data_IF_410300311192
#
_entry.id   IF_410300311192
#
_cell.length_a   1.000
_cell.length_b   1.000
_cell.length_c   1.000
_cell.angle_alpha   90.00
_cell.angle_beta   90.00
_cell.angle_gamma   90.00
#
_symmetry.space_group_name_H-M   'P 1'
#
loop_
_entity.id
_entity.type
_entity.pdbx_description
1 polymer ?
#
# COMPACT_ATOMS: atom_id res chain seq x y z
N UNK A 1 1.51 -24.03 -30.29
CA UNK A 1 2.88 -22.59 -29.97
C UNK A 1 1.76 -21.44 -30.15
N UNK A 2 2.29 -20.88 -28.98
CA UNK A 2 1.17 -19.43 -28.37
C UNK A 2 2.29 -18.42 -28.78
N UNK A 3 2.47 -17.67 -29.84
CA UNK A 3 3.15 -16.32 -30.04
C UNK A 3 3.16 -15.92 -28.86
N UNK A 4 4.26 -15.34 -28.19
CA UNK A 4 4.79 -14.33 -27.05
C UNK A 4 4.51 -13.04 -27.76
N UNK A 5 3.78 -12.68 -27.28
CA UNK A 5 3.05 -11.53 -27.40
C UNK A 5 3.63 -10.06 -26.41
N UNK A 6 4.47 -9.17 -27.28
CA UNK A 6 5.11 -8.13 -26.55
C UNK A 6 4.34 -7.01 -26.41
N UNK A 7 3.96 -6.74 -25.56
CA UNK A 7 3.16 -5.16 -25.44
C UNK A 7 3.88 -4.22 -24.56
N UNK A 8 3.51 -3.25 -24.87
CA UNK A 8 3.66 -1.66 -24.02
C UNK A 8 4.87 -1.55 -23.24
N UNK A 9 6.04 -2.30 -23.98
CA UNK A 9 7.79 -2.76 -23.69
C UNK A 9 8.40 -1.36 -23.29
N UNK A 10 8.16 -0.20 -23.76
CA UNK A 10 8.55 0.82 -23.98
C UNK A 10 8.29 1.40 -23.67
N UNK A 11 6.60 1.83 -22.91
CA UNK A 11 5.94 2.54 -22.48
C UNK A 11 6.06 2.96 -20.88
N UNK A 12 6.13 4.29 -20.59
CA UNK A 12 6.59 4.63 -19.44
C UNK A 12 5.78 5.48 -18.70
N UNK A 13 5.04 6.25 -19.18
CA UNK A 13 3.63 6.51 -18.78
C UNK A 13 2.45 6.31 -19.13
N UNK A 14 1.90 5.71 -18.36
CA UNK A 14 -0.13 5.43 -18.55
C UNK A 14 -0.74 6.35 -18.36
N UNK A 15 -1.41 6.89 -18.51
CA UNK A 15 -2.89 7.63 -18.38
C UNK A 15 -4.17 7.29 -18.59
N UNK A 16 -4.92 7.10 -17.78
CA UNK A 16 -5.93 6.06 -18.14
C UNK A 16 -6.80 7.47 -17.07
N UNK A 17 -8.15 8.15 -17.95
CA UNK A 17 -9.02 9.00 -17.39
C UNK A 17 -10.64 8.88 -17.79
N UNK A 18 -11.44 8.81 -17.00
CA UNK A 18 -12.79 8.82 -17.49
C UNK A 18 -13.38 7.76 -17.68
N UNK A 19 -12.97 6.07 -18.24
CA UNK A 19 -13.14 5.10 -18.17
C UNK A 19 -13.63 4.04 -17.59
N UNK A 20 -15.21 4.19 -17.06
CA UNK A 20 -16.13 3.69 -16.36
C UNK A 20 -16.40 2.41 -16.67
N UNK A 21 -16.29 1.75 -18.31
CA UNK A 21 -16.30 0.34 -18.62
C UNK A 21 -14.86 -0.44 -18.37
N UNK A 22 -13.81 0.17 -17.69
CA UNK A 22 -12.71 -0.59 -17.75
C UNK A 22 -12.49 -0.85 -16.31
N UNK A 23 -12.52 -2.38 -16.32
CA UNK A 23 -12.58 -3.05 -15.21
C UNK A 23 -11.31 -3.75 -14.51
N UNK A 24 -10.61 -3.95 -15.60
CA UNK A 24 -8.77 -4.40 -15.21
C UNK A 24 -7.94 -3.49 -16.53
N UNK A 25 -6.92 -3.44 -15.95
CA UNK A 25 -5.87 -3.11 -17.07
C UNK A 25 -5.62 -4.36 -17.97
N UNK A 26 -5.42 -5.43 -17.86
CA UNK A 26 -5.09 -6.66 -18.31
C UNK A 26 -6.40 -7.90 -18.02
N UNK A 27 -6.53 -8.17 -18.93
CA UNK A 27 -8.03 -9.75 -18.93
C UNK A 27 -6.83 -10.99 -19.22
N UNK A 28 -6.66 -11.35 -18.54
CA UNK A 28 -5.61 -13.25 -18.48
C UNK A 28 -4.41 -12.86 -18.37
N UNK A 29 -3.35 -13.60 -19.17
CA UNK A 29 -2.06 -13.59 -18.90
C UNK A 29 -1.32 -12.39 -19.82
N UNK A 30 -0.55 -11.35 -18.87
CA UNK A 30 0.22 -9.87 -19.35
C UNK A 30 0.78 -10.66 -20.60
N UNK A 31 1.04 -10.05 -21.34
CA UNK A 31 1.98 -9.97 -22.50
C UNK A 31 3.32 -9.81 -21.87
N UNK A 32 4.12 -10.62 -22.89
CA UNK A 32 5.74 -10.78 -22.09
C UNK A 32 6.23 -8.74 -22.30
N UNK A 33 6.63 -8.77 -21.26
CA UNK A 33 7.29 -7.64 -21.18
C UNK A 33 6.15 -6.45 -20.46
N UNK A 34 4.87 -6.60 -20.08
CA UNK A 34 4.13 -5.84 -19.86
C UNK A 34 4.71 -4.68 -18.96
N UNK A 35 4.48 -3.33 -19.19
CA UNK A 35 4.44 -2.81 -18.30
C UNK A 35 5.87 -2.26 -17.55
N UNK A 36 7.56 -3.46 -18.24
CA UNK A 36 8.19 -3.61 -17.73
C UNK A 36 9.20 -2.00 -17.38
N UNK A 37 9.11 -0.94 -18.44
CA UNK A 37 9.46 0.34 -18.53
C UNK A 37 8.95 1.16 -18.12
N UNK A 38 7.27 1.23 -17.46
CA UNK A 38 6.54 1.85 -16.74
C UNK A 38 7.23 2.71 -15.61
N UNK A 39 7.33 4.13 -15.50
CA UNK A 39 7.90 4.88 -14.52
C UNK A 39 6.81 6.06 -13.51
N UNK A 40 4.96 6.14 -14.53
CA UNK A 40 4.55 6.39 -14.22
C UNK A 40 3.07 5.54 -14.29
N UNK A 41 1.77 5.62 -13.95
CA UNK A 41 0.84 5.08 -13.34
C UNK A 41 -0.50 5.54 -12.67
N UNK A 42 -1.13 6.34 -13.97
CA UNK A 42 -2.69 7.23 -13.25
C UNK A 42 -3.44 6.87 -13.63
N UNK A 43 -4.33 6.65 -12.96
CA UNK A 43 -5.45 5.97 -12.88
C UNK A 43 -6.75 7.27 -12.47
N UNK A 44 -8.10 8.06 -13.28
CA UNK A 44 -8.51 8.58 -12.63
C UNK A 44 -9.74 8.79 -13.00
N UNK A 45 -10.72 8.63 -12.41
CA UNK A 45 -12.65 8.45 -12.95
C UNK A 45 -12.60 7.46 -13.56
N UNK A 46 -12.33 6.06 -13.13
CA UNK A 46 -12.37 4.61 -13.18
C UNK A 46 -13.44 3.67 -12.74
N UNK A 47 -14.96 4.40 -12.42
CA UNK A 47 -15.51 3.58 -11.27
C UNK A 47 -15.92 2.01 -11.15
N UNK A 48 -16.05 1.60 -12.33
CA UNK A 48 -15.80 -0.07 -12.22
C UNK A 48 -14.15 -1.11 -12.20
N UNK A 49 -13.27 0.03 -12.29
CA UNK A 49 -12.13 -0.68 -11.90
C UNK A 49 -11.67 -1.25 -10.54
N UNK A 50 -12.26 -2.98 -10.56
CA UNK A 50 -11.96 -3.70 -9.49
C UNK A 50 -10.41 -3.91 -8.87
N UNK A 51 -9.70 -4.20 -9.82
CA UNK A 51 -8.18 -4.52 -9.98
C UNK A 51 -7.27 -3.85 -10.65
N UNK A 52 -6.23 -3.22 -10.32
CA UNK A 52 -5.38 -2.42 -10.97
C UNK A 52 -4.89 -3.40 -11.79
N UNK A 53 -3.70 -4.36 -11.17
CA UNK A 53 -3.61 -5.58 -11.87
C UNK A 53 -3.67 -6.55 -10.92
N UNK A 54 -4.04 -7.80 -11.94
CA UNK A 54 -3.96 -9.19 -11.08
C UNK A 54 -2.90 -10.30 -11.75
N UNK A 55 -1.83 -10.68 -11.06
CA UNK A 55 -1.03 -11.97 -11.20
C UNK A 55 -1.37 -13.42 -10.99
N UNK A 56 -0.99 -14.19 -11.77
CA UNK A 56 -1.45 -15.61 -11.40
C UNK A 56 0.17 -15.97 -11.30
N UNK A 57 0.19 -17.19 -10.22
CA UNK A 57 1.97 -17.07 -9.45
C UNK A 57 2.52 -18.01 -10.03
N UNK A 58 2.23 -18.89 -11.21
CA UNK A 58 2.39 -19.83 -11.90
C UNK A 58 2.78 -19.42 -13.00
N UNK A 59 2.99 -18.76 -13.89
CA UNK A 59 3.52 -18.00 -15.45
C UNK A 59 3.95 -16.88 -15.70
N UNK A 60 4.39 -16.63 -14.75
CA UNK A 60 5.28 -14.98 -15.50
C UNK A 60 6.60 -14.92 -15.09
N UNK A 61 7.59 -14.86 -16.05
CA UNK A 61 9.18 -14.89 -15.95
C UNK A 61 9.35 -13.35 -15.93
N UNK A 62 8.46 -12.49 -15.66
CA UNK A 62 8.72 -10.85 -16.29
C UNK A 62 8.80 -10.12 -14.91
N UNK A 63 9.25 -9.04 -14.24
CA UNK A 63 9.27 -8.18 -14.17
C UNK A 63 8.04 -6.85 -14.16
N UNK A 64 6.70 -6.65 -14.08
CA UNK A 64 6.17 -5.85 -14.13
C UNK A 64 6.32 -4.42 -13.64
N UNK A 65 6.48 -3.13 -13.66
CA UNK A 65 6.65 -2.42 -13.13
C UNK A 65 7.67 -2.21 -11.85
N UNK A 66 8.76 -2.78 -12.05
CA UNK A 66 9.76 -2.62 -11.62
C UNK A 66 10.71 -1.38 -11.67
N UNK A 67 10.03 -0.30 -12.95
CA UNK A 67 10.78 0.84 -12.95
C UNK A 67 9.74 1.37 -12.51
N UNK A 68 8.37 1.81 -11.59
CA UNK A 68 7.39 2.28 -11.89
C UNK A 68 8.15 3.52 -10.86
N UNK A 69 7.77 4.42 -10.39
CA UNK A 69 8.38 5.91 -9.71
C UNK A 69 6.85 6.29 -9.19
N UNK A 70 5.93 6.01 -9.53
CA UNK A 70 5.16 7.23 -9.16
C UNK A 70 3.75 6.17 -9.61
N UNK A 71 2.73 6.04 -8.91
CA UNK A 71 1.26 5.82 -8.62
C UNK A 71 0.15 6.83 -8.29
N UNK A 72 -0.60 6.75 -9.09
CA UNK A 72 -1.33 8.11 -8.50
C UNK A 72 -3.14 7.28 -9.16
N UNK A 73 -3.52 7.46 -8.03
CA UNK A 73 -5.52 6.43 -8.14
C UNK A 73 -6.31 7.03 -7.47
N UNK A 74 -6.70 7.78 -8.55
CA UNK A 74 -8.37 8.91 -7.83
C UNK A 74 -9.41 7.89 -8.28
N UNK A 75 -10.37 8.58 -7.28
CA UNK A 75 -11.99 8.57 -7.57
C UNK A 75 -12.30 6.65 -8.31
N UNK A 76 -12.27 5.58 -7.60
CA UNK A 76 -12.39 4.37 -8.11
C UNK A 76 -12.98 3.43 -7.33
N UNK A 77 -14.08 4.10 -7.91
CA UNK A 77 -15.33 3.91 -6.66
C UNK A 77 -15.51 2.05 -6.45
N UNK A 78 -15.37 1.09 -6.88
CA UNK A 78 -15.30 -0.26 -6.78
C UNK A 78 -13.78 -0.94 -6.66
N UNK A 79 -12.62 0.50 -6.49
CA UNK A 79 -11.42 -0.58 -6.30
C UNK A 79 -11.21 -1.38 -5.20
N UNK A 80 -11.29 -2.83 -5.18
CA UNK A 80 -10.82 -3.62 -3.84
C UNK A 80 -9.58 -4.13 -3.94
N UNK A 81 -8.46 -4.09 -4.98
CA UNK A 81 -7.22 -4.31 -4.70
C UNK A 81 -6.72 -3.42 -5.46
N UNK A 82 -5.39 -3.14 -5.16
CA UNK A 82 -4.17 -2.29 -5.77
C UNK A 82 -3.83 -3.47 -6.99
N UNK A 83 -2.97 -4.40 -6.79
CA UNK A 83 -2.44 -5.47 -6.79
C UNK A 83 -2.74 -6.99 -6.59
N UNK A 84 -2.92 -8.00 -7.24
CA UNK A 84 -3.42 -9.06 -6.38
C UNK A 84 -2.77 -10.37 -7.41
N UNK A 85 -2.35 -11.44 -6.26
CA UNK A 85 -1.52 -12.61 -6.63
C UNK A 85 -0.07 -12.23 -7.45
N UNK A 86 0.33 -11.73 -6.54
CA UNK A 86 2.10 -11.07 -7.06
C UNK A 86 3.17 -11.76 -6.16
N UNK A 87 3.86 -12.78 -6.44
CA UNK A 87 4.69 -13.89 -5.31
C UNK A 87 6.16 -12.54 -5.22
N UNK A 88 5.71 -12.64 -3.80
CA UNK A 88 6.93 -12.00 -3.82
C UNK A 88 7.86 -10.78 -3.55
N UNK A 89 8.55 -9.87 -2.84
CA UNK A 89 8.90 -8.92 -2.59
C UNK A 89 9.89 -7.57 -3.43
N UNK A 90 9.46 -8.18 -4.71
CA UNK A 90 10.34 -7.64 -5.98
C UNK A 90 10.15 -6.83 -6.62
N UNK A 91 8.45 -6.45 -6.93
CA UNK A 91 7.72 -5.74 -7.98
C UNK A 91 8.11 -4.35 -7.58
N UNK A 92 8.05 -3.09 -6.56
CA UNK A 92 7.78 -2.12 -6.82
C UNK A 92 9.90 -1.66 -6.39
N UNK A 93 10.55 -1.54 -6.76
CA UNK A 93 12.14 -1.57 -6.74
C UNK A 93 12.20 -0.51 -7.25
N UNK A 94 11.29 0.81 -7.63
CA UNK A 94 11.61 2.26 -7.78
C UNK A 94 10.86 3.12 -7.07
N UNK A 95 9.59 2.51 -6.73
CA UNK A 95 8.84 3.05 -6.29
C UNK A 95 8.73 4.13 -5.20
N UNK A 96 8.64 5.09 -5.22
CA UNK A 96 8.76 6.43 -4.94
C UNK A 96 7.59 7.14 -4.31
N UNK A 97 6.17 7.51 -4.86
CA UNK A 97 5.57 8.27 -4.72
C UNK A 97 4.53 7.19 -4.87
N UNK A 98 3.16 7.15 -4.03
CA UNK A 98 1.93 6.75 -3.99
C UNK A 98 1.11 7.62 -3.64
N UNK A 99 0.21 7.88 -4.49
CA UNK A 99 -1.17 8.95 -3.78
C UNK A 99 -2.60 8.57 -4.17
N UNK A 100 -3.71 8.15 -3.07
CA UNK A 100 -4.41 7.28 -3.43
C UNK A 100 -5.71 7.92 -3.10
N UNK A 101 -6.51 8.63 -4.10
CA UNK A 101 -7.89 9.23 -3.78
C UNK A 101 -9.49 8.57 -4.12
N UNK A 102 -10.41 9.18 -2.93
CA UNK A 102 -11.59 8.62 -3.20
C UNK A 102 -11.77 6.71 -4.14
N UNK A 103 -11.13 6.42 -3.44
CA UNK A 103 -11.42 4.68 -3.31
C UNK A 103 -12.47 4.22 -2.76
N UNK A 104 -13.51 4.38 -2.77
CA UNK A 104 -14.45 4.33 -1.44
C UNK A 104 -14.25 3.07 -1.13
N UNK A 105 -14.64 1.93 -1.73
CA UNK A 105 -14.63 0.29 -1.53
C UNK A 105 -13.21 -0.28 -0.82
N UNK A 106 -12.38 0.57 -1.06
CA UNK A 106 -10.93 0.05 -0.54
C UNK A 106 -10.91 -0.42 0.86
N UNK A 107 -10.23 -1.39 1.25
CA UNK A 107 -10.74 -1.92 2.88
C UNK A 107 -8.87 -1.72 3.21
N UNK A 108 -7.75 -1.88 2.04
CA UNK A 108 -6.51 -2.34 2.94
C UNK A 108 -5.64 -1.81 1.01
N UNK A 109 -4.61 -1.49 1.42
CA UNK A 109 -3.89 -1.02 0.33
C UNK A 109 -2.91 -1.94 -0.15
N UNK A 110 -1.76 -3.14 0.76
CA UNK A 110 -0.93 -3.62 0.46
C UNK A 110 -1.08 -5.10 1.32
N UNK A 111 -0.97 -6.03 0.85
CA UNK A 111 -0.01 -7.40 1.37
C UNK A 111 1.02 -7.35 2.10
N UNK A 112 0.82 -8.57 2.87
CA UNK A 112 2.32 -8.10 3.81
C UNK A 112 3.68 -8.18 2.28
N UNK A 113 3.22 -9.46 0.95
CA UNK A 113 4.34 -9.62 0.41
C UNK A 113 4.45 -8.08 -0.79
N UNK A 114 3.76 -7.39 -0.59
CA UNK A 114 3.97 -6.18 -1.73
C UNK A 114 4.31 -5.13 -0.79
N UNK A 115 3.99 -4.81 0.47
CA UNK A 115 4.77 -3.92 1.52
C UNK A 115 5.94 -4.36 1.54
N UNK A 116 6.75 -5.36 1.56
CA UNK A 116 8.12 -5.16 1.60
C UNK A 116 8.89 -5.34 0.51
N UNK A 117 8.12 -5.02 -1.03
CA UNK A 117 8.76 -4.13 -1.78
C UNK A 117 9.05 -2.74 -1.76
N UNK A 118 7.91 -1.84 -0.91
CA UNK A 118 7.94 -0.64 -0.72
C UNK A 118 9.30 0.04 -0.10
N UNK A 119 10.76 -0.31 -0.74
CA UNK A 119 11.73 0.20 0.25
C UNK A 119 12.14 1.65 -0.15
N UNK A 120 12.15 1.52 -1.09
CA UNK A 120 12.47 2.79 -1.79
C UNK A 120 11.29 4.40 -1.80
N UNK A 121 10.26 3.94 -1.05
CA UNK A 121 8.98 4.95 -0.78
C UNK A 121 9.53 5.90 -0.36
N UNK A 122 9.12 7.48 -0.96
CA UNK A 122 9.50 8.63 -0.05
C UNK A 122 8.24 9.08 0.32
N UNK A 123 6.87 8.63 -0.57
CA UNK A 123 5.70 9.90 -0.20
C UNK A 123 4.86 8.87 -0.28
N UNK A 124 3.51 8.59 0.91
CA UNK A 124 2.37 7.39 0.46
C UNK A 124 1.27 9.12 1.12
N UNK A 125 0.00 9.38 -0.03
CA UNK A 125 -0.57 9.95 0.18
C UNK A 125 -2.05 9.57 0.06
N UNK A 126 -2.76 9.22 1.14
CA UNK A 126 -4.05 8.97 0.98
C UNK A 126 -5.43 9.89 1.60
N UNK A 127 -6.45 9.56 0.33
CA UNK A 127 -7.53 10.83 0.77
C UNK A 127 -8.66 10.31 0.30
N UNK A 128 -10.05 10.20 1.03
CA UNK A 128 -10.96 9.99 1.00
C UNK A 128 -11.38 8.64 0.66
N UNK A 129 -10.75 7.42 1.50
CA UNK A 129 -11.46 6.43 1.22
C UNK A 129 -11.61 5.92 2.66
N UNK A 130 -13.13 6.36 2.09
CA UNK A 130 -13.77 5.53 3.48
C UNK A 130 -14.42 4.69 4.24
N UNK A 131 -13.64 2.97 3.28
CA UNK A 131 -13.90 1.87 3.95
C UNK A 131 -12.39 1.67 4.40
N UNK A 132 -11.15 2.35 4.32
CA UNK A 132 -9.80 1.90 4.42
C UNK A 132 -10.11 1.95 6.08
N UNK A 133 -9.48 0.44 6.63
CA UNK A 133 -9.53 0.12 7.72
C UNK A 133 -8.25 0.13 8.18
N UNK A 134 -6.67 -0.26 7.65
CA UNK A 134 -5.64 -0.72 7.50
C UNK A 134 -4.76 0.03 6.57
N UNK A 135 -3.86 -0.29 6.42
CA UNK A 135 -2.48 -0.18 5.18
C UNK A 135 -2.15 -1.44 4.89
N UNK A 136 -2.24 -2.30 5.58
CA UNK A 136 -1.72 -3.60 5.48
C UNK A 136 -2.98 -4.73 5.75
N UNK A 137 -2.98 -5.49 4.62
CA UNK A 137 -4.20 -6.43 4.88
C UNK A 137 -3.87 -7.86 5.83
N UNK A 138 -4.88 -7.96 6.44
CA UNK A 138 -4.89 -9.04 7.32
C UNK A 138 -5.03 -10.06 6.35
N UNK A 139 -4.16 -11.45 6.82
CA UNK A 139 -4.64 -12.37 5.77
C UNK A 139 -6.03 -13.03 5.92
N UNK A 140 -6.79 -13.19 5.20
CA UNK A 140 -8.32 -13.30 5.17
C UNK A 140 -8.78 -14.85 5.70
N UNK A 141 -7.57 -15.98 5.61
CA UNK A 141 -7.91 -17.17 6.26
C UNK A 141 -6.40 -17.86 6.16
N UNK A 142 -6.29 -18.69 7.02
CA UNK A 142 -5.30 -19.51 7.26
C UNK A 142 -4.55 -21.09 6.26
N UNK A 143 -5.53 -20.74 4.80
CA UNK A 143 -4.97 -21.19 4.29
C UNK A 143 -4.33 -20.69 2.62
N UNK A 144 -4.29 -19.33 2.89
CA UNK A 144 -3.43 -18.35 2.19
C UNK A 144 -1.75 -18.26 2.90
N UNK A 145 -1.10 -19.46 2.29
CA UNK A 145 0.06 -19.74 2.50
C UNK A 145 1.15 -18.77 1.85
N UNK A 146 0.73 -17.51 2.58
CA UNK A 146 1.59 -16.07 2.32
C UNK A 146 2.72 -17.19 3.98
N UNK A 147 3.51 -17.33 3.42
CA UNK A 147 4.53 -17.85 4.60
C UNK A 147 4.62 -17.25 6.02
N UNK A 148 4.26 -17.68 7.05
CA UNK A 148 4.63 -17.30 8.27
C UNK A 148 6.04 -17.08 8.13
N UNK A 149 6.46 -15.81 7.75
CA UNK A 149 7.77 -16.08 8.34
C UNK A 149 7.90 -14.68 8.96
N UNK A 150 7.71 -14.94 10.29
CA UNK A 150 8.68 -14.14 11.08
C UNK A 150 9.75 -13.21 10.94
N UNK A 151 9.71 -11.81 11.43
CA UNK A 151 10.49 -11.11 10.75
C UNK A 151 9.84 -10.43 9.35
N UNK A 152 9.13 -9.59 9.41
CA UNK A 152 9.25 -8.56 8.08
C UNK A 152 9.97 -7.91 8.34
N UNK A 153 11.04 -7.80 7.46
CA UNK A 153 11.89 -6.90 7.28
C UNK A 153 11.89 -5.89 6.35
N UNK A 154 12.30 -4.63 6.77
CA UNK A 154 12.84 -2.70 6.17
C UNK A 154 11.98 -2.54 5.04
N UNK A 155 10.35 -2.46 5.28
CA UNK A 155 9.80 -1.77 4.99
C UNK A 155 9.37 -0.24 4.71
N UNK A 156 9.42 0.86 3.93
CA UNK A 156 9.52 2.16 4.67
C UNK A 156 10.31 2.66 4.87
N UNK A 157 12.00 2.27 4.39
CA UNK A 157 13.01 2.48 5.00
C UNK A 157 13.17 4.15 4.71
N UNK A 158 12.85 4.71 3.60
CA UNK A 158 13.04 5.72 2.86
C UNK A 158 11.93 6.66 3.01
N UNK A 159 10.51 6.15 3.53
CA UNK A 159 9.57 6.93 3.99
C UNK A 159 9.45 8.49 4.21
N UNK A 160 9.18 9.47 3.94
CA UNK A 160 9.68 10.50 4.64
C UNK A 160 8.54 11.26 4.91
N UNK A 161 7.02 11.57 4.19
CA UNK A 161 6.35 11.56 4.01
C UNK A 161 4.78 11.31 4.15
N UNK A 162 3.71 10.53 5.15
CA UNK A 162 3.07 10.38 5.71
C UNK A 162 1.57 11.17 5.77
N UNK A 163 0.67 11.04 4.54
CA UNK A 163 -0.40 12.02 4.98
C UNK A 163 -1.72 11.39 4.60
N UNK A 164 -2.94 11.24 5.40
CA UNK A 164 -3.62 10.37 5.32
C UNK A 164 -5.04 11.09 5.94
N UNK A 165 -6.09 11.55 5.11
CA UNK A 165 -6.97 12.53 5.11
C UNK A 165 -8.63 12.20 4.71
N UNK A 166 -9.65 11.79 5.72
CA UNK A 166 -10.54 11.71 5.13
C UNK A 166 -11.05 10.34 5.41
N UNK A 167 -10.27 9.27 5.64
CA UNK A 167 -10.56 7.99 6.30
C UNK A 167 -11.02 7.47 7.18
N UNK A 168 -12.40 7.56 7.14
CA UNK A 168 -13.45 7.86 8.46
C UNK A 168 -13.41 6.61 8.96
N UNK A 169 -12.98 5.46 8.18
CA UNK A 169 -13.10 3.75 8.91
C UNK A 169 -11.62 3.50 9.76
N UNK A 170 -11.00 3.94 9.10
CA UNK A 170 -9.29 3.71 9.60
C UNK A 170 -8.93 3.20 11.16
N UNK A 171 -8.72 2.74 11.80
CA UNK A 171 -8.84 2.19 12.79
C UNK A 171 -7.36 2.50 12.99
N UNK A 172 -6.71 2.14 12.40
CA UNK A 172 -4.84 2.01 12.88
C UNK A 172 -3.91 1.97 11.19
N UNK A 173 -2.97 2.82 11.41
CA UNK A 173 -1.77 2.53 9.96
C UNK A 173 -0.87 1.92 9.87
N UNK A 174 -0.32 0.98 10.80
CA UNK A 174 0.73 0.00 10.14
C UNK A 174 0.98 -0.21 11.99
N UNK A 175 1.11 -2.14 11.53
CA UNK A 175 1.83 -2.73 12.99
C UNK A 175 3.09 -1.67 13.08
N UNK A 176 2.89 -1.83 14.37
CA UNK A 176 4.49 -1.12 15.38
C UNK A 176 5.75 -1.84 15.02
N UNK A 177 5.87 -3.26 14.69
CA UNK A 177 6.79 -4.02 14.14
C UNK A 177 7.30 -3.01 12.70
N UNK A 178 6.07 -2.61 12.28
CA UNK A 178 6.17 -1.63 11.08
C UNK A 178 7.30 -0.45 10.71
N UNK A 179 6.32 0.39 12.19
CA UNK A 179 6.72 1.52 12.29
C UNK A 179 8.27 1.87 12.94
N UNK A 180 9.32 0.27 13.56
CA UNK A 180 10.16 0.40 13.98
C UNK A 180 11.12 0.65 12.67
N UNK A 181 10.36 0.44 11.82
CA UNK A 181 11.42 0.52 10.44
C UNK A 181 11.40 1.65 9.69
N UNK A 182 10.33 3.10 10.23
CA UNK A 182 10.84 4.46 9.74
C UNK A 182 11.59 5.00 10.24
N UNK A 183 13.33 5.15 9.61
CA UNK A 183 13.91 6.42 10.39
C UNK A 183 14.12 7.22 9.73
N UNK A 184 14.04 7.22 8.23
CA UNK A 184 13.84 8.99 7.66
C UNK A 184 12.16 9.27 7.49
N UNK A 185 11.75 9.22 8.42
CA UNK A 185 9.98 9.76 8.74
C UNK A 185 10.12 11.13 8.92
N UNK A 186 10.12 12.02 8.13
CA UNK A 186 10.01 13.62 8.26
C UNK A 186 8.99 14.25 8.86
N UNK A 187 7.66 13.97 8.08
CA UNK A 187 6.42 14.04 8.41
C UNK A 187 5.50 13.54 8.55
N UNK A 188 4.40 13.66 9.26
CA UNK A 188 3.41 12.77 9.49
C UNK A 188 1.83 13.94 9.76
N UNK A 189 0.78 13.50 8.41
CA UNK A 189 -0.29 14.64 8.71
C UNK A 189 -1.36 13.69 8.65
N UNK A 190 -2.34 13.33 9.94
CA UNK A 190 -3.31 12.66 9.50
C UNK A 190 -4.64 13.15 10.15
N UNK A 191 -5.94 13.67 8.97
CA UNK A 191 -6.37 14.64 9.78
C UNK A 191 -8.02 13.76 9.43
N UNK A 192 -9.16 13.82 10.18
CA UNK A 192 -10.58 13.71 9.86
C UNK A 192 -10.97 12.42 9.71
N UNK A 193 -9.86 11.15 10.11
CA UNK A 193 -9.84 9.72 10.54
C UNK A 193 -10.42 9.75 11.78
N UNK A 194 -12.16 9.71 11.80
CA UNK A 194 -12.60 9.37 12.84
C UNK A 194 -12.42 8.49 13.96
N UNK A 195 -11.93 6.88 13.22
CA UNK A 195 -12.22 6.02 14.15
C UNK A 195 -11.03 5.73 14.54
N UNK A 196 -9.83 6.78 14.26
CA UNK A 196 -8.37 5.99 13.96
C UNK A 196 -8.02 5.47 15.46
N UNK A 197 -7.37 4.54 16.19
CA UNK A 197 -7.71 4.96 17.91
C UNK A 197 -6.18 4.70 18.11
N UNK A 198 -5.08 4.44 17.18
CA UNK A 198 -3.55 4.54 17.52
C UNK A 198 -2.90 4.40 16.00
N UNK A 199 -2.02 5.54 15.96
CA UNK A 199 -1.19 5.51 14.56
C UNK A 199 -0.74 4.20 14.61
N UNK A 200 0.24 4.15 15.52
CA UNK A 200 0.87 2.56 15.24
C UNK A 200 0.24 1.32 16.07
N UNK A 201 -0.01 0.48 15.87
CA UNK A 201 -0.64 -0.68 16.66
C UNK A 201 0.09 -2.05 16.85
N UNK A 202 -0.32 -2.80 17.89
CA UNK A 202 0.00 -4.25 18.06
C UNK A 202 -0.32 -4.89 16.82
N UNK A 203 0.12 -5.64 16.14
CA UNK A 203 0.24 -6.93 15.95
C UNK A 203 -0.56 -8.19 16.72
N UNK A 204 -1.61 -8.47 16.04
CA UNK A 204 -2.50 -9.09 16.78
C UNK A 204 -1.50 -10.42 17.22
N UNK A 205 -1.31 -10.68 18.86
CA UNK A 205 -0.38 -11.05 20.05
C UNK A 205 -0.37 -12.37 19.29
N UNK A 206 0.73 -13.21 18.96
CA UNK A 206 0.93 -14.67 19.48
C UNK A 206 1.68 -14.40 20.80
N UNK A 207 0.60 -15.30 20.98
CA UNK A 207 1.18 -15.33 22.89
C UNK A 207 1.68 -14.73 24.10
N UNK A 208 1.34 -13.96 24.67
CA UNK A 208 1.66 -13.55 25.95
C UNK A 208 2.64 -12.79 26.27
N UNK A 209 3.94 -12.77 24.95
CA UNK A 209 4.66 -11.75 25.03
C UNK A 209 4.65 -10.04 25.13
N UNK A 210 4.34 -9.59 26.27
CA UNK A 210 4.02 -8.27 26.21
C UNK A 210 6.12 -7.68 25.54
N UNK A 211 5.51 -6.75 24.34
CA UNK A 211 7.34 -6.49 23.93
C UNK A 211 6.94 -4.80 24.67
N UNK A 212 7.50 -4.55 25.41
CA UNK A 212 8.32 -3.45 25.87
C UNK A 212 9.32 -3.15 24.78
N UNK A 213 9.19 -1.66 24.00
CA UNK A 213 9.95 -0.90 23.40
C UNK A 213 9.91 0.68 22.77
N UNK A 214 10.38 0.72 22.46
CA UNK A 214 11.18 2.24 22.44
C UNK A 214 10.74 2.45 20.36
N UNK A 215 9.95 3.63 20.01
CA UNK A 215 9.89 3.98 18.87
C UNK A 215 10.41 5.13 18.45
N UNK A 216 11.83 4.95 18.04
CA UNK A 216 12.48 5.99 17.66
C UNK A 216 12.11 7.00 16.28
N UNK A 217 11.20 7.93 16.27
CA UNK A 217 10.95 8.49 15.00
C UNK A 217 11.94 9.91 14.88
N UNK A 218 13.49 9.82 15.01
CA UNK A 218 14.64 10.57 15.11
C UNK A 218 14.12 11.89 14.05
N UNK A 219 13.73 11.33 12.89
CA UNK A 219 13.76 12.28 11.74
C UNK A 219 12.52 13.47 11.94
N UNK A 220 11.97 12.48 12.33
CA UNK A 220 10.14 13.67 12.76
C UNK A 220 10.31 15.05 12.91
N UNK A 221 9.90 15.85 12.05
CA UNK A 221 9.82 17.26 12.58
C UNK A 221 8.44 18.17 12.23
N UNK A 222 7.62 17.31 11.77
CA UNK A 222 6.42 17.67 11.25
C UNK A 222 5.22 16.60 11.78
N UNK A 223 4.30 17.09 12.93
CA UNK A 223 3.14 16.19 13.29
C UNK A 223 1.88 16.86 13.54
N UNK A 224 1.27 16.52 12.19
CA UNK A 224 -0.30 17.11 11.97
C UNK A 224 -1.49 16.25 12.65
N UNK A 225 -2.33 16.56 13.13
CA UNK A 225 -3.25 15.60 13.74
C UNK A 225 -4.12 16.32 14.04
N UNK A 226 -5.56 15.70 13.06
CA UNK A 226 -6.58 17.08 13.39
C UNK A 226 -7.91 16.21 13.36
N UNK A 227 -8.90 16.70 14.16
CA UNK A 227 -10.09 15.70 13.96
C UNK A 227 -10.35 13.99 14.41
N UNK A 228 -9.43 13.86 15.08
CA UNK A 228 -8.86 12.53 15.46
C UNK A 228 -9.88 11.97 16.56
N UNK A 229 -11.37 11.77 16.38
CA UNK A 229 -11.96 11.67 17.47
C UNK A 229 -12.09 10.35 18.54
N UNK A 230 -11.25 9.54 18.14
CA UNK A 230 -11.33 7.88 19.06
C UNK A 230 -9.89 7.80 19.64
N UNK A 231 -8.67 8.87 18.89
CA UNK A 231 -7.46 8.33 18.97
C UNK A 231 -7.11 9.06 20.15
N UNK A 232 -6.53 8.18 21.41
CA UNK A 232 -6.14 8.10 22.64
C UNK A 232 -4.44 8.27 22.74
N UNK A 233 -4.05 7.78 21.83
CA UNK A 233 -2.72 7.61 21.94
C UNK A 233 -2.36 7.34 20.33
N UNK A 234 -0.67 7.73 20.01
CA UNK A 234 0.11 7.84 19.13
C UNK A 234 0.39 6.03 19.06
N UNK A 235 0.91 5.46 20.06
CA UNK A 235 1.64 4.10 20.16
C UNK A 235 0.45 3.41 21.17
N UNK A 236 0.99 1.69 21.21
CA UNK A 236 0.32 0.93 22.85
C UNK A 236 1.21 1.56 23.91
N UNK A 237 0.64 0.81 24.75
CA UNK A 237 0.77 1.18 25.94
C UNK A 237 1.98 1.34 26.44
N UNK A 238 2.44 0.18 25.77
CA UNK A 238 4.01 -0.44 26.51
C UNK A 238 4.75 0.29 25.35
N UNK A 239 4.73 1.39 24.76
CA UNK A 239 6.08 1.73 23.79
C UNK A 239 5.64 3.17 24.11
N UNK A 240 6.97 3.82 24.47
CA UNK A 240 7.42 5.12 24.38
C UNK A 240 7.83 5.44 22.91
N UNK A 241 7.59 6.95 22.72
CA UNK A 241 7.95 7.05 21.38
C UNK A 241 8.94 8.58 21.41
#
# INVERSE_FOLDING_TARGET
>A
MNELTFAFTHLERLSINYMDGLERLCKGHPPQGFLKNLKELLIRDCNKLQVVLSMDELLYNGEPLSKLQSLELENLAELRWLFKGFPHSFIFQSLKVVNIGGCGVLKSLFSPSLIQSLVLLEKLQIRSCHELKTLLAEPESDDEMESKSSSLPLCFSKLKTLDIHHCSKLEYVVPITLAQGLPSLESVSISRCYELKQVFSMAKEQDGVQHNGLLLLASLQHLNLEWLLKLTSFVPQNYIV
#
